data_IF_440630209984
#
_entry.id   IF_440630209984
#
_cell.length_a   1.000
_cell.length_b   1.000
_cell.length_c   1.000
_cell.angle_alpha   90.00
_cell.angle_beta   90.00
_cell.angle_gamma   90.00
#
_symmetry.space_group_name_H-M   'P 1'
#
loop_
_entity.id
_entity.type
_entity.pdbx_description
1 polymer ?
#
# COMPACT_ATOMS: atom_id res chain seq x y z
N UNK A 1 -10.75 -10.27 4.91
CA UNK A 1 -9.59 -9.72 4.52
C UNK A 1 -8.78 -10.54 3.05
N UNK A 2 -8.69 -11.70 3.03
CA UNK A 2 -8.46 -12.60 1.69
C UNK A 2 -9.31 -11.70 0.52
N UNK A 3 -10.63 -11.80 0.46
CA UNK A 3 -11.94 -11.51 0.06
C UNK A 3 -11.69 -10.09 -0.84
N UNK A 4 -11.05 -9.14 0.18
CA UNK A 4 -10.41 -7.83 0.15
C UNK A 4 -9.40 -7.47 -1.57
N UNK A 5 -8.62 -7.99 -1.17
CA UNK A 5 -7.56 -8.36 -2.21
C UNK A 5 -7.93 -8.98 -3.35
N UNK A 6 -8.61 -9.93 -3.16
CA UNK A 6 -9.36 -10.52 -4.51
C UNK A 6 -10.42 -9.37 -5.59
N UNK A 7 -10.83 -8.35 -4.72
CA UNK A 7 -11.85 -7.27 -5.48
C UNK A 7 -11.19 -6.36 -5.90
N UNK A 8 -10.06 -5.80 -5.23
CA UNK A 8 -9.06 -4.91 -5.76
C UNK A 8 -8.00 -5.73 -6.60
N UNK A 9 -7.57 -6.58 -6.34
CA UNK A 9 -6.71 -7.29 -8.05
C UNK A 9 -8.18 -7.28 -9.06
N UNK A 10 -8.76 -7.28 -8.89
CA UNK A 10 -10.17 -7.72 -10.36
C UNK A 10 -10.75 -6.23 -10.20
N UNK A 11 -10.27 -5.29 -9.54
CA UNK A 11 -11.02 -3.70 -9.84
C UNK A 11 -12.16 -3.68 -9.49
N UNK A 12 -12.67 -4.61 -9.02
CA UNK A 12 -13.98 -4.42 -8.53
C UNK A 12 -14.50 -3.36 -7.32
N UNK A 13 -14.39 -1.75 -7.75
CA UNK A 13 -14.06 -0.74 -6.33
C UNK A 13 -15.98 -0.84 -5.81
N UNK A 14 -16.87 -0.86 -6.15
CA UNK A 14 -17.98 -1.65 -5.24
C UNK A 14 -18.01 -2.25 -4.01
N UNK A 15 -17.39 -3.67 -4.73
CA UNK A 15 -17.57 -4.47 -3.89
C UNK A 15 -16.37 -4.25 -2.25
N UNK A 16 -15.22 -3.91 -3.02
CA UNK A 16 -14.39 -3.48 -2.24
C UNK A 16 -14.67 -1.96 -1.11
N UNK A 17 -15.47 -1.37 -1.49
CA UNK A 17 -15.92 -0.17 -0.97
C UNK A 17 -16.67 -1.07 -0.03
N UNK A 18 -18.02 -1.65 -0.45
CA UNK A 18 -18.46 -1.79 0.56
C UNK A 18 -17.96 -2.88 1.67
N UNK A 19 -17.69 -3.85 1.55
CA UNK A 19 -16.69 -4.67 2.42
C UNK A 19 -15.80 -4.00 3.09
N UNK A 20 -15.37 -2.78 2.83
CA UNK A 20 -14.20 -1.63 3.44
C UNK A 20 -15.17 -0.68 4.67
N UNK A 21 -16.14 -0.39 3.93
CA UNK A 21 -17.15 0.59 4.86
C UNK A 21 -17.83 -0.52 6.17
N UNK A 22 -17.82 -2.03 5.50
CA UNK A 22 -18.71 -2.62 6.77
C UNK A 22 -18.29 -2.92 7.73
N UNK A 23 -16.67 -2.95 7.70
CA UNK A 23 -15.32 -3.05 8.84
C UNK A 23 -15.00 -1.77 9.19
N UNK A 24 -15.11 -1.18 10.54
CA UNK A 24 -14.58 -0.47 11.13
C UNK A 24 -13.28 -1.16 11.40
N UNK A 25 -11.90 -1.24 11.05
CA UNK A 25 -10.72 -2.08 11.43
C UNK A 25 -9.57 -1.38 11.18
N UNK A 26 -9.08 -0.95 12.07
CA UNK A 26 -7.05 -0.01 12.15
C UNK A 26 -6.35 -0.64 11.83
N UNK A 27 -6.43 -1.80 10.95
CA UNK A 27 -5.09 -2.72 10.71
C UNK A 27 -4.93 -1.93 9.20
N UNK A 28 -3.51 -2.36 8.79
CA UNK A 28 -3.13 -2.12 7.92
C UNK A 28 -3.42 -2.67 6.77
N UNK A 29 -4.16 -3.65 6.45
CA UNK A 29 -4.69 -3.93 5.46
C UNK A 29 -5.94 -3.31 4.94
N UNK A 30 -7.00 -3.10 6.00
CA UNK A 30 -7.89 -1.75 5.83
C UNK A 30 -7.49 -0.30 4.86
N UNK A 31 -6.72 0.45 5.90
CA UNK A 31 -5.94 1.28 5.72
C UNK A 31 -5.45 1.70 4.74
N UNK A 32 -4.81 0.55 3.80
CA UNK A 32 -3.99 0.20 2.74
C UNK A 32 -4.75 -0.09 1.58
N UNK A 33 -6.18 -0.60 1.93
CA UNK A 33 -7.04 -0.65 0.86
C UNK A 33 -7.89 -0.20 0.73
N UNK A 34 -8.21 1.04 1.43
CA UNK A 34 -8.70 2.10 0.85
C UNK A 34 -7.99 3.18 0.31
N UNK A 35 -6.81 3.27 -0.01
CA UNK A 35 -5.80 4.01 -0.85
C UNK A 35 -6.10 3.13 -2.18
N UNK A 36 -6.21 2.09 -2.27
CA UNK A 36 -5.86 1.24 -3.42
C UNK A 36 -7.48 1.32 -4.13
N UNK A 37 -8.47 1.16 -3.16
CA UNK A 37 -9.51 1.37 -3.80
C UNK A 37 -10.27 3.13 -4.32
N UNK A 38 -9.93 3.74 -3.73
CA UNK A 38 -9.64 5.22 -4.32
C UNK A 38 -9.15 5.42 -5.65
N UNK A 39 -7.94 4.94 -5.77
CA UNK A 39 -7.19 5.07 -7.07
C UNK A 39 -8.05 4.67 -7.84
N UNK A 40 -8.59 3.43 -7.37
CA UNK A 40 -9.22 2.52 -8.41
C UNK A 40 -11.01 3.89 -9.04
N UNK A 41 -11.13 4.00 -7.42
CA UNK A 41 -12.46 4.88 -8.26
C UNK A 41 -11.95 6.41 -9.31
N UNK A 42 -10.63 6.50 -9.01
CA UNK A 42 -9.91 7.86 -9.65
C UNK A 42 -9.90 8.61 -8.62
N UNK A 43 -10.84 9.01 -7.48
CA UNK A 43 -10.56 9.41 -6.54
C UNK A 43 -9.41 10.15 -5.46
N UNK A 44 -8.72 10.60 -6.62
CA UNK A 44 -7.10 11.11 -6.31
C UNK A 44 -6.87 11.87 -4.76
N UNK A 45 -8.15 12.98 -4.06
CA UNK A 45 -7.54 13.82 -3.08
C UNK A 45 -8.07 12.87 -1.95
N UNK A 46 -9.17 12.12 -1.92
CA UNK A 46 -9.75 10.78 -1.02
C UNK A 46 -8.19 10.01 -1.04
N UNK A 47 -7.71 9.72 -1.65
CA UNK A 47 -6.83 8.91 -1.72
C UNK A 47 -5.60 9.41 -0.95
N UNK A 48 -5.31 10.34 -1.44
CA UNK A 48 -4.15 11.57 -0.97
C UNK A 48 -4.16 11.12 0.68
N UNK A 49 -5.36 11.48 1.14
CA UNK A 49 -5.76 11.37 2.16
C UNK A 49 -5.77 10.23 3.07
N UNK A 50 -5.99 9.20 2.77
CA UNK A 50 -6.01 7.77 3.15
C UNK A 50 -4.90 7.07 3.15
N UNK A 51 -3.81 7.91 2.10
CA UNK A 51 -2.20 7.52 2.10
C UNK A 51 -2.12 7.84 3.50
N UNK A 52 -2.36 9.37 3.80
CA UNK A 52 -1.87 9.62 5.37
C UNK A 52 -1.83 8.79 5.97
N UNK A 53 -3.00 8.42 6.46
CA UNK A 53 -3.64 7.73 7.90
C UNK A 53 -2.90 6.22 7.54
N UNK A 54 -3.01 5.59 6.12
CA UNK A 54 -2.44 4.33 5.63
C UNK A 54 -0.73 4.31 6.73
N UNK A 55 -0.26 5.67 6.04
CA UNK A 55 1.40 5.68 6.72
C UNK A 55 1.34 5.89 8.01
N UNK A 56 0.36 6.75 8.49
CA UNK A 56 0.88 6.82 9.96
C UNK A 56 0.42 5.60 11.35
N UNK A 57 -0.71 4.35 10.28
CA UNK A 57 -0.85 2.89 10.74
C UNK A 57 0.37 2.58 10.84
N UNK A 58 0.77 2.08 9.85
CA UNK A 58 1.52 1.41 9.39
C UNK A 58 2.76 1.66 8.26
N UNK A 59 3.88 2.41 8.66
CA UNK A 59 4.70 2.95 7.45
C UNK A 59 5.73 1.92 6.67
N UNK A 60 5.43 0.55 7.13
CA UNK A 60 6.73 -0.39 7.13
C UNK A 60 5.57 -1.09 5.42
N UNK A 61 4.57 -0.86 4.82
CA UNK A 61 3.52 -1.21 3.84
C UNK A 61 4.07 -0.79 3.13
N UNK A 62 4.17 0.93 2.76
CA UNK A 62 4.70 1.22 1.28
C UNK A 62 5.85 0.59 0.68
N UNK A 63 7.30 0.65 1.57
CA UNK A 63 8.60 0.44 1.09
C UNK A 63 8.56 -1.53 0.65
N UNK A 64 7.44 -2.12 1.13
CA UNK A 64 7.40 -3.41 0.80
C UNK A 64 6.40 -3.32 -0.13
N UNK A 65 5.36 -2.73 -0.50
CA UNK A 65 4.78 -2.62 -1.79
C UNK A 65 5.71 -1.99 -2.49
N UNK A 66 6.85 -1.39 -2.70
CA UNK A 66 7.41 -1.02 -3.43
C UNK A 66 8.70 -1.49 -3.97
N UNK A 67 9.20 -2.42 -2.97
CA UNK A 67 9.99 -3.15 -2.87
C UNK A 67 11.30 -2.81 -2.83
N UNK A 68 11.11 -1.77 -2.08
CA UNK A 68 12.56 -1.29 -0.87
C UNK A 68 13.04 -1.48 0.11
N UNK A 69 12.15 -2.42 0.69
CA UNK A 69 12.54 -3.69 1.81
C UNK A 69 12.10 -4.95 1.66
N UNK A 70 12.74 -5.55 1.86
CA UNK A 70 12.81 -7.06 1.79
C UNK A 70 11.86 -7.40 2.62
N UNK A 71 10.78 -8.55 2.85
CA UNK A 71 10.00 -9.39 3.83
C UNK A 71 10.66 -10.10 4.73
N UNK A 72 10.27 -10.33 5.71
CA UNK A 72 10.68 -11.07 7.10
C UNK A 72 10.42 -12.52 6.18
N UNK A 73 11.40 -13.33 6.68
CA UNK A 73 11.68 -14.56 6.55
C UNK A 73 10.68 -15.62 7.62
N UNK A 74 9.95 -16.41 6.90
CA UNK A 74 8.96 -17.11 8.01
C UNK A 74 7.97 -16.71 8.64
N UNK A 75 6.98 -17.17 9.27
CA UNK A 75 5.70 -16.47 9.30
C UNK A 75 5.89 -16.02 10.63
N UNK A 76 5.37 -14.60 11.13
CA UNK A 76 5.58 -14.29 12.43
C UNK A 76 4.72 -15.39 13.46
N UNK A 77 5.16 -15.44 14.40
CA UNK A 77 4.66 -16.03 15.44
C UNK A 77 3.71 -14.73 16.29
N UNK A 78 3.79 -13.43 16.42
CA UNK A 78 2.75 -12.45 16.92
C UNK A 78 2.86 -11.26 15.86
N UNK A 79 1.78 -10.91 16.04
CA UNK A 79 1.52 -9.49 15.06
C UNK A 79 0.98 -8.65 15.67
N UNK A 80 1.35 -7.40 15.72
CA UNK A 80 1.33 -6.48 16.46
C UNK A 80 0.60 -5.04 15.51
N UNK A 81 -0.38 -4.34 15.91
CA UNK A 81 -0.93 -3.14 15.21
C UNK A 81 0.10 -2.35 14.96
N UNK A 82 0.62 -2.22 13.52
CA UNK A 82 1.92 -1.04 13.09
C UNK A 82 2.72 -1.66 13.19
N UNK A 83 3.17 -2.54 13.66
CA UNK A 83 4.39 -3.62 13.16
C UNK A 83 4.62 -4.00 11.59
N UNK A 84 5.83 -4.32 11.34
CA UNK A 84 6.77 -4.84 10.06
C UNK A 84 5.99 -6.01 9.94
N UNK A 85 5.71 -7.16 10.79
CA UNK A 85 4.92 -8.37 11.08
C UNK A 85 3.13 -8.29 10.38
N UNK A 86 2.81 -7.19 11.30
CA UNK A 86 1.56 -6.72 10.19
C UNK A 86 1.56 -6.27 8.69
N UNK A 87 2.61 -5.26 8.48
CA UNK A 87 2.74 -4.68 7.12
C UNK A 87 3.03 -6.03 5.93
N UNK A 88 3.89 -6.79 6.76
CA UNK A 88 3.67 -8.35 5.40
C UNK A 88 2.92 -8.76 5.41
N UNK A 89 2.03 -9.02 6.54
CA UNK A 89 0.72 -9.87 5.97
C UNK A 89 -0.81 -9.17 5.43
N UNK A 90 -0.13 -7.87 5.55
CA UNK A 90 -1.08 -6.92 4.48
C UNK A 90 -0.50 -7.08 3.36
N UNK A 91 0.82 -6.63 2.83
CA UNK A 91 1.24 -7.15 1.18
C UNK A 91 1.26 -8.88 0.76
N UNK A 92 1.01 -9.38 1.88
CA UNK A 92 0.58 -10.87 1.29
C UNK A 92 -0.80 -11.26 1.26
N UNK A 93 -2.07 -10.06 1.52
CA UNK A 93 -3.44 -10.00 0.93
C UNK A 93 -3.61 -9.07 -0.11
N UNK A 94 -3.07 -8.20 0.19
CA UNK A 94 -3.51 -7.00 -1.28
C UNK A 94 -2.38 -6.31 -2.15
N UNK A 95 -0.72 -7.16 -2.09
CA UNK A 95 0.12 -7.08 -2.61
C UNK A 95 0.07 -7.39 -3.73
N UNK A 96 -0.87 -8.54 -3.85
CA UNK A 96 -0.30 -9.21 -5.64
C UNK A 96 -1.69 -8.01 -6.62
N UNK A 97 -2.84 -7.43 -5.76
CA UNK A 97 -3.77 -6.01 -6.26
C UNK A 97 -2.56 -4.97 -6.44
N UNK A 98 -1.55 -4.53 -6.00
CA UNK A 98 -0.67 -3.31 -6.05
C UNK A 98 0.33 -4.05 -6.96
N UNK A 99 1.00 -5.05 -7.24
CA UNK A 99 1.54 -5.35 -8.41
C UNK A 99 0.94 -5.57 -9.54
N UNK A 100 -0.36 -5.89 -9.72
CA UNK A 100 -1.03 -5.94 -10.96
C UNK A 100 -1.22 -4.36 -11.58
N UNK A 101 -0.69 -3.27 -10.81
CA UNK A 101 -1.18 -2.05 -11.35
C UNK A 101 -0.12 -1.34 -11.18
N UNK A 102 0.77 -1.42 -12.10
CA UNK A 102 1.92 -0.49 -12.24
C UNK A 102 1.87 1.55 -12.15
N UNK A 103 0.64 1.35 -12.45
CA UNK A 103 0.01 2.98 -12.47
C UNK A 103 -0.11 3.57 -10.56
N UNK A 104 -0.70 2.35 -9.69
CA UNK A 104 -0.78 2.35 -8.62
C UNK A 104 0.65 2.72 -7.63
N UNK A 105 1.50 1.49 -7.92
CA UNK A 105 2.50 1.57 -7.52
C UNK A 105 3.34 3.42 -7.45
N UNK A 106 3.49 3.69 -8.98
CA UNK A 106 4.02 5.09 -9.45
C UNK A 106 3.50 5.67 -9.01
N UNK A 107 2.23 5.86 -8.93
CA UNK A 107 1.69 6.93 -7.86
C UNK A 107 2.11 6.98 -6.48
N UNK A 108 1.72 5.88 -5.45
CA UNK A 108 2.48 5.79 -4.48
C UNK A 108 4.22 6.12 -4.12
N UNK A 109 4.86 5.76 -5.20
CA UNK A 109 6.05 6.31 -4.90
C UNK A 109 6.58 8.15 -5.61
N UNK A 110 5.44 8.61 -6.63
CA UNK A 110 5.34 9.86 -6.27
C UNK A 110 4.89 10.77 -5.30
N UNK A 111 3.64 10.20 -4.41
CA UNK A 111 3.56 10.45 -3.54
C UNK A 111 4.59 10.87 -2.43
N UNK A 112 5.29 9.55 -2.19
CA UNK A 112 6.37 9.37 -0.70
C UNK A 112 7.89 10.08 -0.99
N UNK A 113 7.98 10.46 -2.48
CA UNK A 113 9.03 11.84 -3.10
C UNK A 113 8.17 13.03 -2.46
N UNK A 114 7.19 13.47 -2.89
CA UNK A 114 6.43 15.18 -3.01
C UNK A 114 6.51 15.41 -1.42
N UNK A 115 5.87 14.16 -0.27
CA UNK A 115 6.02 14.25 1.24
C UNK A 115 7.57 14.37 1.94
N UNK A 116 8.55 14.20 0.77
CA UNK A 116 10.37 13.46 1.18
C UNK A 116 10.66 12.78 2.34
N UNK A 117 9.59 11.41 1.90
CA UNK A 117 10.12 10.07 2.63
C UNK A 117 11.03 9.35 1.94
N UNK A 118 10.82 9.82 0.71
CA UNK A 118 11.98 8.66 -0.59
C UNK A 118 12.34 10.13 -1.17
N UNK A 119 13.89 9.97 -1.68
CA UNK A 119 14.38 10.73 -2.25
C UNK A 119 14.42 9.99 -4.11
N UNK A 120 14.28 10.66 -4.87
CA UNK A 120 14.03 10.33 -6.68
C UNK A 120 16.24 9.97 -6.24
N UNK A 121 16.21 8.81 -6.20
CA UNK A 121 17.31 8.76 -7.25
C UNK A 121 17.58 9.45 -8.04
N UNK A 122 18.86 10.45 -7.77
CA UNK A 122 19.19 10.90 -9.61
C UNK A 122 20.32 10.06 -10.03
N UNK A 123 19.58 9.43 -11.48
CA UNK A 123 20.17 8.02 -12.34
C UNK A 123 21.56 8.92 -12.08
N UNK A 124 22.28 8.36 -11.64
CA UNK A 124 24.07 8.58 -11.16
C UNK A 124 24.62 8.43 -13.19
N UNK A 125 24.22 9.75 -13.61
CA UNK A 125 24.31 9.76 -15.30
C UNK A 125 25.47 10.91 -15.39
N UNK A 126 26.37 10.65 -13.93
CA UNK A 126 27.88 11.06 -13.85
C UNK A 126 28.68 10.29 -14.07
N UNK A 127 28.78 9.10 -14.72
CA UNK A 127 30.01 8.67 -15.13
C UNK A 127 30.49 8.83 -16.99
N UNK A 128 30.41 9.92 -17.25
CA UNK A 128 31.22 10.65 -18.70
C UNK A 128 32.28 11.52 -18.32
N UNK A 129 33.42 11.47 -17.56
CA UNK A 129 34.75 11.91 -17.68
C UNK A 129 35.68 11.54 -17.59
#
# INVERSE_FOLDING_TARGET
MLLLGCYLAMGEVQRSWELLEEYDDDSAIFKWGWVLCLLLAGSMEEAEESLREALDTNPFVAPLLLGMMEPIEGQPAVVTIGSREEAQICVQIIGEAWESRPEARMWLHEQLVAMGMITLDQDDDDAAH
#
